data_IF_365620053258
#
_entry.id   IF_365620053258
#
_cell.length_a   1.000
_cell.length_b   1.000
_cell.length_c   1.000
_cell.angle_alpha   90.00
_cell.angle_beta   90.00
_cell.angle_gamma   90.00
#
_symmetry.space_group_name_H-M   'P 1'
#
loop_
_entity.id
_entity.type
_entity.pdbx_description
1 polymer ?
#
# COMPACT_ATOMS: atom_id res chain seq x y z
N UNK A 1 5.77 -0.55 -7.00
CA UNK A 1 4.63 -0.23 -7.52
C UNK A 1 3.88 0.91 -6.31
N UNK A 2 4.62 1.09 -4.85
CA UNK A 2 3.92 1.62 -3.97
C UNK A 2 4.87 2.81 -3.80
N UNK A 3 5.85 3.20 -4.33
CA UNK A 3 6.90 3.82 -4.65
C UNK A 3 6.16 4.97 -5.57
N UNK A 4 6.10 4.03 -6.71
CA UNK A 4 5.74 4.95 -8.39
C UNK A 4 4.65 5.48 -7.93
N UNK A 5 3.56 5.29 -7.34
CA UNK A 5 2.39 5.92 -7.05
C UNK A 5 2.32 7.27 -5.88
N UNK A 6 3.26 6.77 -4.95
CA UNK A 6 3.74 8.13 -4.65
C UNK A 6 4.31 9.23 -5.62
N UNK A 7 5.26 8.76 -6.20
CA UNK A 7 5.67 9.66 -7.20
C UNK A 7 4.60 10.49 -8.06
N UNK A 8 3.09 9.82 -8.23
CA UNK A 8 2.90 9.82 -9.26
C UNK A 8 1.65 11.06 -8.51
N UNK A 9 1.45 11.30 -6.93
CA UNK A 9 0.93 11.87 -6.35
C UNK A 9 -0.23 11.92 -5.68
N UNK A 10 -0.23 10.00 -6.15
CA UNK A 10 -2.26 9.43 -6.10
C UNK A 10 -1.40 8.77 -4.26
N UNK A 11 -2.78 9.62 -3.68
CA UNK A 11 -3.12 8.64 -2.50
C UNK A 11 -3.18 7.13 -2.64
N UNK A 12 -2.39 6.61 -1.78
CA UNK A 12 -3.03 4.85 -1.81
C UNK A 12 -2.49 4.48 -0.19
N UNK A 13 -3.39 3.87 0.25
CA UNK A 13 -3.71 2.43 1.33
C UNK A 13 -2.58 1.44 0.98
N UNK A 14 -1.87 1.04 1.59
CA UNK A 14 -1.41 -0.28 1.62
C UNK A 14 -1.64 -1.78 2.51
N UNK A 15 -2.14 -2.47 2.34
CA UNK A 15 -2.67 -3.69 3.28
C UNK A 15 -1.71 -4.77 3.13
N UNK A 16 -0.58 -4.86 4.23
CA UNK A 16 0.47 -5.68 4.21
C UNK A 16 -0.15 -6.84 5.26
N UNK A 17 1.17 -8.08 5.39
CA UNK A 17 0.83 -8.78 6.11
C UNK A 17 1.09 -8.69 7.80
N UNK A 18 1.58 -7.65 8.13
CA UNK A 18 1.83 -6.65 9.28
C UNK A 18 0.24 -6.40 9.80
N UNK A 19 -0.78 -6.03 9.15
CA UNK A 19 -1.62 -5.71 9.46
C UNK A 19 -2.88 -6.85 9.74
N UNK A 20 -2.30 -7.72 9.48
CA UNK A 20 -3.29 -9.04 9.71
C UNK A 20 -3.19 -9.66 11.25
N UNK A 21 -2.48 -8.90 11.69
CA UNK A 21 -2.16 -9.65 13.20
C UNK A 21 -3.28 -8.36 14.17
N UNK A 22 -3.45 -8.85 15.68
CA UNK A 22 -4.09 -8.31 16.73
C UNK A 22 -4.22 -6.79 16.71
N UNK A 23 -4.05 -5.51 17.42
CA UNK A 23 -4.41 -4.23 17.33
C UNK A 23 -3.76 -3.41 16.66
N UNK A 24 -4.24 -2.26 16.28
CA UNK A 24 -3.53 -1.20 15.71
C UNK A 24 -1.97 -0.64 15.73
N UNK A 25 -2.33 -0.84 17.43
CA UNK A 25 -0.74 -0.51 17.86
C UNK A 25 1.11 -1.80 17.64
N UNK A 26 0.31 -2.99 17.66
CA UNK A 26 0.96 -4.23 17.28
C UNK A 26 1.16 -4.52 15.20
N UNK A 27 0.07 -3.95 14.97
CA UNK A 27 -0.07 -3.64 13.43
C UNK A 27 1.31 -2.08 12.95
N UNK A 28 1.13 -1.01 13.84
CA UNK A 28 1.83 -0.06 13.20
C UNK A 28 3.58 -0.49 13.79
N UNK A 29 3.54 -1.36 15.27
CA UNK A 29 5.05 -1.60 15.87
C UNK A 29 5.69 -2.91 14.46
N UNK A 30 4.73 -3.87 14.11
CA UNK A 30 4.96 -4.86 13.32
C UNK A 30 5.55 -3.94 12.06
N UNK A 31 4.71 -3.29 11.24
CA UNK A 31 4.97 -2.58 9.86
C UNK A 31 6.13 -1.10 10.18
N UNK A 32 6.48 -1.27 11.37
CA UNK A 32 7.76 -0.38 11.65
C UNK A 32 8.92 -0.86 11.48
N UNK A 33 8.83 -2.37 12.31
CA UNK A 33 9.84 -3.42 12.44
C UNK A 33 10.27 -3.56 11.00
N UNK A 34 9.50 -3.95 10.25
CA UNK A 34 9.86 -4.91 9.00
C UNK A 34 10.34 -3.77 8.05
N UNK A 35 11.54 -4.17 7.15
CA UNK A 35 12.22 -3.37 5.99
C UNK A 35 10.84 -3.43 4.78
N UNK A 36 10.41 -2.19 4.21
CA UNK A 36 9.96 -2.17 3.26
C UNK A 36 10.60 -3.34 1.79
N UNK A 37 11.14 -3.81 1.95
CA UNK A 37 11.15 -4.75 1.04
C UNK A 37 10.92 -6.58 1.65
N UNK A 38 10.88 -6.37 2.84
CA UNK A 38 10.04 -7.90 2.99
C UNK A 38 8.65 -7.58 3.78
N UNK A 39 8.03 -6.30 3.32
CA UNK A 39 7.28 -6.52 3.78
C UNK A 39 5.70 -7.33 2.40
N UNK A 40 5.21 -7.87 2.43
CA UNK A 40 4.40 -8.27 1.90
C UNK A 40 3.02 -7.79 1.31
N UNK A 41 2.56 -6.90 0.42
CA UNK A 41 1.43 -6.54 -0.13
C UNK A 41 0.22 -7.69 -0.45
N UNK A 42 -0.74 -7.15 0.51
CA UNK A 42 -1.75 -7.79 0.33
C UNK A 42 -2.67 -7.26 -0.79
N UNK A 43 -3.21 -6.30 -0.50
CA UNK A 43 -3.50 -5.16 -1.66
C UNK A 43 -3.24 -3.81 -1.38
N UNK A 44 -3.18 -2.98 -2.51
CA UNK A 44 -3.14 -1.74 -2.78
C UNK A 44 -4.37 -0.73 -2.99
N UNK A 45 -5.31 0.38 -2.73
CA UNK A 45 -5.65 0.83 -2.75
C UNK A 45 -5.56 1.89 -3.13
N UNK A 46 -5.63 3.04 -3.95
CA UNK A 46 -5.60 3.71 -4.80
C UNK A 46 -6.61 4.69 -4.85
N UNK A 47 -6.68 5.79 -4.82
CA UNK A 47 -7.48 6.85 -4.71
C UNK A 47 -7.28 8.00 -5.82
N UNK A 48 -8.01 8.27 -6.84
CA UNK A 48 -7.56 9.40 -7.95
C UNK A 48 -8.63 9.25 -8.88
N UNK A 49 -8.42 9.64 -10.16
CA UNK A 49 -8.93 10.09 -11.16
C UNK A 49 -8.54 8.58 -12.01
N UNK A 50 -9.73 8.17 -12.34
CA UNK A 50 -9.90 6.71 -13.01
C UNK A 50 -8.76 6.54 -14.43
N UNK A 51 -8.81 7.57 -15.43
CA UNK A 51 -7.81 7.42 -16.06
C UNK A 51 -6.09 7.16 -15.44
N UNK A 52 -5.88 8.21 -15.05
CA UNK A 52 -4.78 8.04 -13.91
C UNK A 52 -4.37 6.47 -13.26
N UNK A 53 -5.38 6.14 -12.88
CA UNK A 53 -5.23 4.51 -11.83
C UNK A 53 -5.75 3.84 -12.92
N UNK A 54 -6.10 3.98 -14.08
CA UNK A 54 -6.12 2.86 -15.25
C UNK A 54 -4.59 2.57 -15.70
N UNK A 55 -3.54 4.07 -15.73
CA UNK A 55 -2.32 4.31 -16.30
C UNK A 55 -1.56 3.53 -15.60
N UNK A 56 -1.84 3.04 -14.60
CA UNK A 56 -0.86 2.19 -13.47
C UNK A 56 -1.53 0.85 -13.05
N UNK A 57 -2.49 0.69 -12.88
CA UNK A 57 -3.41 -0.94 -12.99
C UNK A 57 -3.72 -1.62 -13.76
N UNK A 58 -3.28 -0.74 -15.25
CA UNK A 58 -3.43 -1.10 -16.35
C UNK A 58 -4.58 -2.38 -17.12
N UNK A 59 -5.89 -2.40 -15.97
CA UNK A 59 -6.94 -2.33 -15.92
C UNK A 59 -7.97 -2.11 -15.14
N UNK A 60 -9.62 -1.28 -15.15
CA UNK A 60 -9.97 -1.17 -13.78
C UNK A 60 -11.53 -1.71 -14.15
#
# INVERSE_FOLDING_TARGET
MRAQIQESGISCTDFTDTMTIGKTAEQMAATKEKPEEELAYLGLCLFGETEALKKLTGTL
#
